data_IF_048367634956
#
_entry.id   IF_048367634956
#
_cell.length_a   1.000
_cell.length_b   1.000
_cell.length_c   1.000
_cell.angle_alpha   90.00
_cell.angle_beta   90.00
_cell.angle_gamma   90.00
#
_symmetry.space_group_name_H-M   'P 1'
#
loop_
_entity.id
_entity.type
_entity.pdbx_description
1 polymer ?
#
# COMPACT_ATOMS: atom_id res chain seq x y z
N UNK A 1 31.80 10.51 -0.83
CA UNK A 1 30.71 10.13 -1.81
C UNK A 1 29.57 10.10 -1.69
N UNK A 2 28.68 10.86 -2.27
CA UNK A 2 26.91 10.94 -1.58
C UNK A 2 25.99 9.54 -2.22
N UNK A 3 26.19 8.58 -1.61
CA UNK A 3 24.91 7.53 -1.86
C UNK A 3 23.77 8.32 -2.52
N UNK A 4 23.50 8.53 -3.88
CA UNK A 4 22.00 9.11 -4.29
C UNK A 4 21.12 7.90 -3.46
N UNK A 5 21.10 8.13 -2.74
CA UNK A 5 19.77 7.36 -1.94
C UNK A 5 18.38 8.20 -3.15
N UNK A 6 18.26 8.18 -4.63
CA UNK A 6 17.05 7.90 -5.17
C UNK A 6 16.35 6.92 -4.26
N UNK A 7 15.62 7.19 -3.42
CA UNK A 7 14.21 6.90 -2.83
C UNK A 7 13.28 6.71 -4.11
N UNK A 8 13.50 5.85 -5.02
CA UNK A 8 12.18 5.41 -5.87
C UNK A 8 10.63 5.78 -4.94
N UNK A 9 10.35 7.05 -4.98
CA UNK A 9 9.09 6.62 -4.26
C UNK A 9 7.91 5.76 -4.43
N UNK A 10 7.97 4.36 -3.88
CA UNK A 10 6.52 3.87 -4.66
C UNK A 10 5.40 4.31 -4.98
N UNK A 11 5.18 4.07 -6.16
CA UNK A 11 3.88 4.73 -6.71
C UNK A 11 2.67 4.00 -6.74
N UNK A 12 1.58 4.11 -6.24
CA UNK A 12 0.50 3.36 -6.12
C UNK A 12 -0.54 4.17 -6.53
N UNK A 13 -1.34 3.98 -7.70
CA UNK A 13 -1.53 4.57 -8.55
C UNK A 13 -3.48 3.78 -9.00
N UNK A 14 -4.23 3.55 -7.97
CA UNK A 14 -5.76 2.61 -8.19
C UNK A 14 -6.58 2.97 -8.31
N UNK A 15 -6.48 4.67 -8.44
CA UNK A 15 -8.14 5.15 -8.64
C UNK A 15 -8.92 5.22 -7.54
N UNK A 16 -8.24 4.79 -6.07
CA UNK A 16 -8.71 4.53 -4.54
C UNK A 16 -7.81 5.56 -3.23
N UNK A 17 -7.94 6.70 -3.18
CA UNK A 17 -7.62 6.97 -1.90
C UNK A 17 -7.83 6.94 -0.36
N UNK A 18 -6.98 7.32 0.59
CA UNK A 18 -7.03 7.10 1.51
C UNK A 18 -6.87 8.88 2.15
N UNK A 19 -7.31 9.03 3.39
CA UNK A 19 -7.34 9.75 3.73
C UNK A 19 -7.62 10.04 5.38
N UNK A 20 -7.25 10.94 5.97
CA UNK A 20 -8.02 11.46 7.17
C UNK A 20 -9.05 12.38 7.32
N UNK A 21 -10.19 11.73 7.65
CA UNK A 21 -11.23 12.75 8.06
C UNK A 21 -11.28 13.94 8.80
N UNK A 22 -11.57 15.35 8.65
CA UNK A 22 -11.79 15.95 9.86
C UNK A 22 -12.36 15.92 10.79
N UNK A 23 -13.84 15.26 10.19
CA UNK A 23 -14.74 15.10 11.23
C UNK A 23 -14.11 13.48 12.52
N UNK A 24 -13.09 12.89 12.28
CA UNK A 24 -12.57 11.89 12.99
C UNK A 24 -11.20 12.67 13.84
N UNK A 25 -10.52 13.33 12.78
CA UNK A 25 -9.41 13.89 13.66
C UNK A 25 -9.27 15.51 13.48
N UNK A 26 -9.97 16.27 14.63
CA UNK A 26 -10.24 17.86 14.50
C UNK A 26 -8.44 18.39 13.16
N UNK A 27 -7.92 18.18 14.41
CA UNK A 27 -6.21 18.65 14.26
C UNK A 27 -5.55 18.20 13.74
N UNK A 28 -5.53 18.96 12.46
CA UNK A 28 -4.19 19.37 11.48
C UNK A 28 -3.17 18.81 11.76
N UNK A 29 -2.69 19.23 13.09
CA UNK A 29 -0.47 18.56 13.15
C UNK A 29 -0.97 17.54 13.40
N UNK A 30 -1.98 17.04 14.52
CA UNK A 30 -2.36 15.14 14.43
C UNK A 30 -2.18 14.14 12.96
N UNK A 31 -3.07 15.07 12.34
CA UNK A 31 -3.31 14.28 11.13
C UNK A 31 -1.85 14.38 10.38
N UNK A 32 -1.49 14.73 10.53
CA UNK A 32 0.19 15.43 10.04
C UNK A 32 1.15 14.48 10.38
N UNK A 33 1.03 13.77 11.94
CA UNK A 33 1.80 12.99 12.34
C UNK A 33 1.55 11.70 12.06
N UNK A 34 0.34 11.81 12.06
CA UNK A 34 -0.20 10.05 11.70
C UNK A 34 0.61 9.70 10.45
N UNK A 35 0.09 10.75 9.42
CA UNK A 35 0.82 10.36 8.11
C UNK A 35 2.07 10.32 7.77
N UNK A 36 3.07 10.90 8.98
CA UNK A 36 4.02 10.99 8.52
C UNK A 36 4.73 9.56 9.50
N UNK A 37 4.35 9.12 10.09
CA UNK A 37 3.69 7.53 11.03
C UNK A 37 3.67 6.69 10.06
N UNK A 38 2.52 6.55 9.52
CA UNK A 38 2.40 5.60 8.10
C UNK A 38 3.23 5.28 6.88
N UNK A 39 3.91 6.40 7.13
CA UNK A 39 5.45 6.73 5.59
C UNK A 39 6.25 6.05 6.39
N UNK A 40 6.69 6.06 7.73
CA UNK A 40 7.52 5.69 7.96
C UNK A 40 7.88 4.09 8.28
N UNK A 41 6.58 3.29 8.56
CA UNK A 41 6.34 1.88 8.77
C UNK A 41 6.95 1.14 7.83
N UNK A 42 7.74 0.21 7.69
CA UNK A 42 8.03 -0.68 6.72
C UNK A 42 7.75 -2.21 6.94
N UNK A 43 7.35 -2.64 7.92
CA UNK A 43 6.96 -3.94 8.01
C UNK A 43 5.28 -3.94 8.68
N UNK A 44 4.61 -5.13 8.85
CA UNK A 44 2.93 -5.27 9.15
C UNK A 44 2.68 -5.62 10.47
N UNK A 45 4.15 -6.15 11.00
CA UNK A 45 3.94 -6.09 12.53
C UNK A 45 3.98 -4.62 13.37
N UNK A 46 4.73 -4.10 13.08
CA UNK A 46 4.43 -2.44 13.25
C UNK A 46 3.22 -1.60 13.00
N UNK A 47 3.16 -1.91 11.53
CA UNK A 47 1.63 -1.32 11.00
C UNK A 47 0.47 -1.81 12.20
N UNK A 48 0.52 -3.20 11.84
CA UNK A 48 -0.90 -3.70 13.22
C UNK A 48 -0.59 -2.86 14.66
N UNK A 49 0.20 -2.68 15.31
CA UNK A 49 0.47 -2.08 16.76
C UNK A 49 0.27 -0.99 16.00
N UNK A 50 0.26 -0.19 15.41
CA UNK A 50 0.07 1.15 15.31
C UNK A 50 -1.29 1.36 15.02
N UNK A 51 -2.26 0.18 14.34
CA UNK A 51 -3.64 0.42 13.84
C UNK A 51 -4.46 0.07 15.20
N UNK A 52 -3.44 -0.14 16.16
CA UNK A 52 -4.13 -0.47 17.35
C UNK A 52 -4.16 0.41 18.73
N UNK A 53 -2.93 1.23 18.78
CA UNK A 53 -2.83 2.20 19.18
C UNK A 53 -3.63 3.51 18.71
N UNK A 54 -4.08 3.36 17.35
CA UNK A 54 -5.40 4.58 17.05
C UNK A 54 -6.65 4.45 17.05
N UNK A 55 -6.81 2.96 17.67
CA UNK A 55 -8.05 2.13 18.06
C UNK A 55 -8.20 2.95 19.07
N UNK A 56 -7.14 1.97 20.34
CA UNK A 56 -7.17 2.63 21.61
C UNK A 56 -7.33 4.09 21.95
N UNK A 57 -6.75 4.83 20.83
CA UNK A 57 -7.16 6.56 21.41
C UNK A 57 -8.13 6.99 20.73
N UNK A 58 -8.94 6.77 19.20
CA UNK A 58 -9.43 7.50 18.81
C UNK A 58 -10.76 6.75 18.39
N UNK A 59 -11.21 5.36 19.01
CA UNK A 59 -11.90 4.56 18.40
C UNK A 59 -11.97 3.81 17.09
N UNK A 60 -13.19 3.43 16.61
CA UNK A 60 -13.37 3.04 15.56
C UNK A 60 -13.07 3.60 13.94
N UNK A 61 -11.99 3.04 13.13
CA UNK A 61 -11.37 3.66 12.29
C UNK A 61 -12.33 4.04 10.97
N UNK A 62 -12.49 5.20 10.66
CA UNK A 62 -13.45 5.68 9.02
C UNK A 62 -13.01 4.77 8.25
N UNK A 63 -13.51 4.24 7.12
CA UNK A 63 -13.50 3.80 6.13
C UNK A 63 -12.43 4.68 5.21
N UNK A 64 -12.32 6.14 4.86
CA UNK A 64 -10.98 6.59 4.22
C UNK A 64 -9.84 6.08 4.62
N UNK A 65 -9.70 6.04 6.10
CA UNK A 65 -8.56 5.97 7.00
C UNK A 65 -8.49 4.34 6.53
N UNK A 66 -9.23 3.42 6.89
CA UNK A 66 -8.60 2.27 6.41
C UNK A 66 -8.84 1.53 5.23
N UNK A 67 -8.52 2.21 4.15
CA UNK A 67 -7.97 2.72 2.74
C UNK A 67 -6.58 3.33 2.87
N UNK A 68 -6.13 3.90 3.74
CA UNK A 68 -4.71 4.57 3.67
C UNK A 68 -4.10 3.70 4.03
N UNK A 69 -4.58 2.44 5.54
CA UNK A 69 -4.28 1.09 5.77
C UNK A 69 -3.62 0.21 4.48
N UNK A 70 -4.36 -0.09 4.10
CA UNK A 70 -4.38 -0.78 2.80
C UNK A 70 -3.54 -0.23 2.17
N UNK A 71 -3.26 0.80 1.68
CA UNK A 71 -2.01 1.83 0.48
C UNK A 71 -0.95 1.08 1.87
N UNK A 72 -0.86 1.61 3.10
CA UNK A 72 0.24 1.45 3.71
C UNK A 72 0.82 -0.35 3.37
N UNK A 73 -0.11 -0.87 3.59
CA UNK A 73 -0.02 -2.07 3.93
C UNK A 73 0.55 -2.90 2.09
N UNK A 74 -0.36 -2.43 1.61
CA UNK A 74 -0.01 -2.47 0.04
C UNK A 74 1.61 -2.39 -0.30
N UNK A 75 1.98 -0.82 0.18
CA UNK A 75 3.67 -0.68 0.05
C UNK A 75 4.37 -1.73 0.59
N UNK A 76 3.61 -2.03 1.63
CA UNK A 76 5.02 -3.46 2.52
C UNK A 76 5.28 -4.02 1.67
N UNK A 77 4.20 -5.12 1.25
CA UNK A 77 4.24 -6.40 0.23
C UNK A 77 4.27 -6.10 -1.09
N UNK A 78 4.48 -5.25 -1.73
CA UNK A 78 5.07 -4.60 -2.63
C UNK A 78 6.69 -4.92 -2.39
N UNK A 79 7.12 -4.17 -1.65
CA UNK A 79 8.71 -4.30 -1.49
C UNK A 79 9.22 -5.22 -1.10
N UNK A 80 7.93 -6.38 -0.47
CA UNK A 80 9.08 -7.61 0.14
C UNK A 80 8.99 -7.98 -1.33
N UNK A 81 7.86 -8.37 -2.15
CA UNK A 81 7.65 -8.47 -3.48
C UNK A 81 8.81 -8.25 -4.75
N UNK A 82 9.23 -6.98 -4.24
CA UNK A 82 10.29 -6.19 -5.09
C UNK A 82 9.76 -5.85 -6.40
N UNK A 83 8.24 -5.10 -6.31
CA UNK A 83 7.12 -4.66 -7.08
C UNK A 83 7.79 -3.03 -7.03
N UNK A 84 7.72 -2.22 -8.02
CA UNK A 84 8.26 -0.67 -7.74
C UNK A 84 7.12 0.00 -8.32
N UNK A 85 6.11 -0.34 -8.73
CA UNK A 85 5.20 -0.06 -9.10
C UNK A 85 3.93 -0.30 -9.31
N UNK A 86 2.64 -0.16 -8.82
CA UNK A 86 1.12 -0.25 -9.11
C UNK A 86 0.15 0.53 -9.22
N UNK A 87 -0.57 0.47 -10.66
CA UNK A 87 -1.35 1.26 -11.37
C UNK A 87 -2.64 0.18 -12.05
N UNK A 88 -3.44 0.81 -11.14
CA UNK A 88 -4.86 0.73 -11.98
C UNK A 88 -5.54 1.34 -13.21
N UNK A 89 -5.98 0.88 -14.27
CA UNK A 89 -6.48 1.33 -15.08
C UNK A 89 -8.17 1.50 -15.03
N UNK A 90 -8.95 1.01 -14.05
CA UNK A 90 -10.55 1.22 -13.44
C UNK A 90 -10.61 -0.65 -13.87
N UNK A 91 -9.93 -1.28 -14.94
CA UNK A 91 -10.49 -2.76 -15.64
C UNK A 91 -9.65 -4.03 -14.87
N UNK A 92 -8.12 -2.95 -14.72
CA UNK A 92 -7.18 -4.02 -14.66
C UNK A 92 -6.15 -3.22 -13.48
N UNK A 93 -5.47 -4.23 -12.36
CA UNK A 93 -4.11 -3.86 -12.20
C UNK A 93 -2.92 -3.88 -12.83
N UNK A 94 -1.97 -3.65 -12.73
CA UNK A 94 -0.58 -3.72 -13.19
C UNK A 94 0.05 -3.73 -11.84
N UNK A 95 1.42 -4.55 -12.16
CA UNK A 95 2.40 -4.78 -11.12
C UNK A 95 3.74 -4.63 -11.97
N UNK A 96 4.29 -3.84 -11.77
CA UNK A 96 5.84 -3.13 -12.67
C UNK A 96 6.84 -4.32 -11.51
N UNK A 97 7.73 -4.91 -11.96
CA UNK A 97 8.87 -5.74 -11.31
C UNK A 97 9.74 -5.02 -11.30
N UNK A 98 10.72 -5.32 -10.32
CA UNK A 98 12.33 -5.07 -10.21
C UNK A 98 12.57 -6.64 -10.89
N UNK A 99 13.84 -6.10 -11.66
CA UNK A 99 14.65 -7.57 -12.19
C UNK A 99 15.19 -8.33 -11.50
N UNK A 100 14.91 -8.44 -10.37
CA UNK A 100 14.94 -9.20 -8.96
C UNK A 100 13.99 -9.64 -8.39
N UNK A 101 12.98 -9.26 -8.96
CA UNK A 101 11.89 -9.78 -7.99
C UNK A 101 11.47 -11.23 -8.14
N UNK A 102 10.84 -11.27 -6.97
CA UNK A 102 10.66 -12.97 -6.69
C UNK A 102 9.19 -13.82 -7.11
N UNK A 103 8.53 -12.70 -7.77
CA UNK A 103 7.61 -13.47 -8.49
C UNK A 103 7.81 -13.98 -10.15
N UNK A 104 8.83 -13.98 -9.96
CA UNK A 104 9.10 -14.43 -11.56
C UNK A 104 10.60 -15.20 -11.39
N UNK A 105 10.59 -16.29 -12.14
CA UNK A 105 12.13 -17.09 -11.98
C UNK A 105 13.07 -16.16 -12.65
N UNK A 106 14.91 -15.58 -12.06
CA UNK A 106 15.39 -14.91 -12.37
C UNK A 106 16.26 -14.69 -13.76
N UNK A 107 15.50 -15.94 -14.81
CA UNK A 107 16.13 -16.01 -16.04
C UNK A 107 14.82 -14.87 -17.22
N UNK A 108 13.74 -15.00 -16.08
CA UNK A 108 12.24 -14.52 -16.97
C UNK A 108 12.70 -13.10 -17.46
N UNK A 109 11.45 -12.82 -18.47
CA UNK A 109 11.64 -11.07 -19.36
C UNK A 109 10.67 -10.94 -18.61
N UNK A 110 9.81 -11.45 -17.96
CA UNK A 110 8.76 -10.96 -17.29
C UNK A 110 8.62 -9.41 -16.98
N UNK A 111 8.46 -8.39 -17.01
CA UNK A 111 8.23 -6.94 -16.10
C UNK A 111 7.48 -6.71 -15.42
N UNK A 112 6.21 -7.18 -15.62
CA UNK A 112 4.80 -6.75 -15.37
C UNK A 112 4.15 -8.30 -15.24
N UNK A 113 3.16 -7.85 -14.58
CA UNK A 113 2.25 -9.39 -14.13
C UNK A 113 0.44 -8.17 -14.60
N UNK A 114 -0.08 -8.35 -14.62
CA UNK A 114 -1.82 -7.74 -14.74
C UNK A 114 -2.75 -8.89 -14.19
N UNK A 115 -3.70 -8.14 -13.64
CA UNK A 115 -5.32 -8.90 -13.08
C UNK A 115 -6.16 -8.02 -13.19
N UNK A 116 -7.49 -8.84 -13.71
CA UNK A 116 -8.48 -7.89 -14.07
C UNK A 116 -9.01 -7.32 -12.60
N UNK A 117 -9.67 -6.42 -12.45
CA UNK A 117 -10.59 -6.08 -11.23
C UNK A 117 -12.12 -6.97 -11.44
N UNK A 118 -12.83 -7.58 -10.53
CA UNK A 118 -14.08 -8.22 -10.46
C UNK A 118 -15.05 -6.93 -11.03
N UNK A 119 -15.84 -7.58 -11.71
CA UNK A 119 -17.17 -6.37 -12.58
C UNK A 119 -17.35 -5.96 -10.91
N UNK A 120 -17.77 -6.09 -9.99
CA UNK A 120 -18.23 -5.78 -8.78
C UNK A 120 -16.95 -5.71 -7.49
N UNK A 121 -16.90 -4.57 -7.41
CA UNK A 121 -15.59 -4.47 -6.24
C UNK A 121 -15.99 -3.06 -5.24
N UNK A 122 -15.99 -3.36 -4.01
CA UNK A 122 -16.40 -2.62 -2.79
C UNK A 122 -14.94 -1.72 -2.53
N UNK A 123 -13.92 -2.57 -2.57
CA UNK A 123 -12.58 -1.68 -2.34
C UNK A 123 -11.69 -2.19 -3.28
N UNK A 124 -11.01 -1.12 -3.82
CA UNK A 124 -9.93 -1.56 -4.58
C UNK A 124 -8.74 -1.88 -3.66
N UNK A 125 -8.19 -1.06 -2.92
CA UNK A 125 -6.94 -0.87 -2.27
C UNK A 125 -6.79 -2.43 -1.15
N UNK A 126 -8.30 -2.69 -0.58
CA UNK A 126 -8.57 -4.29 0.05
C UNK A 126 -8.02 -5.41 -0.77
N UNK A 127 -8.58 -5.60 -2.42
CA UNK A 127 -8.68 -6.16 -3.32
C UNK A 127 -7.60 -6.79 -3.75
N UNK A 128 -6.46 -5.74 -4.02
CA UNK A 128 -4.96 -5.79 -4.46
C UNK A 128 -4.07 -5.89 -3.52
N UNK A 129 -4.68 -5.54 -2.40
CA UNK A 129 -3.65 -6.02 -0.97
C UNK A 129 -3.90 -7.71 -0.99
N UNK A 130 -4.95 -8.32 -0.93
CA UNK A 130 -5.16 -9.86 -1.00
C UNK A 130 -4.67 -10.17 -2.36
N UNK A 131 -4.50 -9.63 -3.10
CA UNK A 131 -3.31 -10.55 -4.60
C UNK A 131 -2.26 -10.18 -4.07
N UNK A 132 -1.75 -9.42 -3.58
CA UNK A 132 -0.25 -9.27 -3.34
C UNK A 132 0.36 -10.73 -2.24
N UNK A 133 -1.14 -10.06 -0.95
CA UNK A 133 -0.41 -11.18 -0.01
C UNK A 133 -0.73 -13.14 -0.60
N UNK A 134 -1.61 -13.31 -1.28
CA UNK A 134 -1.94 -14.53 -2.09
C UNK A 134 -0.28 -14.69 -2.81
N UNK A 135 0.35 -13.88 -3.32
CA UNK A 135 2.18 -13.99 -4.00
C UNK A 135 3.10 -14.95 -2.80
N UNK A 136 2.96 -14.14 -2.09
CA UNK A 136 3.62 -14.71 -0.32
C UNK A 136 3.91 -15.71 0.26
N UNK A 137 3.20 -17.01 -0.27
CA UNK A 137 2.83 -18.41 0.24
C UNK A 137 3.46 -19.16 -0.72
#
# INVERSE_FOLDING_TARGET
>A
EGFDETHEEFEIKIGENGFIPESFIPQAEVRLEIYKRFSAIKDLENLKTYIKELEDRFGSLPEDLQILINQTSIRIEANNLLINKIKGDGIKCTLALNENSNLVSKNSKIKEISFNYPEEINSKSEFVLNKLKSFSV
#
